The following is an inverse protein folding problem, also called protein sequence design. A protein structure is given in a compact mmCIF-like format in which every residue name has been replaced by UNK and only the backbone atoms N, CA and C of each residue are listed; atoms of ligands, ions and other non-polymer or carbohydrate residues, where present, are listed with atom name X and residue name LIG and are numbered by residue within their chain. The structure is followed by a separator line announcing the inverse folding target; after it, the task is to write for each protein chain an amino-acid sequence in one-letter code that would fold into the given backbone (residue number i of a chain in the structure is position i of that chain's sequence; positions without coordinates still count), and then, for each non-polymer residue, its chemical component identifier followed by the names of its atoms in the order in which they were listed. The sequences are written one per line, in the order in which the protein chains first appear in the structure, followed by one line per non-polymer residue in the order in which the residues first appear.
data_IF_857688896220
#
_entry.id   IF_857688896220
#
_cell.length_a   1.000
_cell.length_b   1.000
_cell.length_c   1.000
_cell.angle_alpha   90.00
_cell.angle_beta   90.00
_cell.angle_gamma   90.00
#
_symmetry.space_group_name_H-M   'P 1'
#
loop_
_entity.id
_entity.type
_entity.pdbx_description
1 polymer ?
#
# COMPACT_ATOMS: atom_id res chain seq x y z
N UNK A 1 3.20 34.20 -4.28
CA UNK A 1 4.16 33.06 -3.57
C UNK A 1 3.97 32.49 -2.96
N UNK A 2 3.03 31.11 -3.07
CA UNK A 2 3.08 29.67 -2.18
C UNK A 2 3.39 28.93 -2.81
N UNK A 3 4.68 28.69 -3.32
CA UNK A 3 5.02 27.18 -3.39
C UNK A 3 6.15 26.33 -3.29
N UNK A 4 6.67 27.55 -1.67
CA UNK A 4 7.49 26.77 -0.68
C UNK A 4 6.87 25.83 -0.01
N UNK A 5 5.82 25.72 0.63
CA UNK A 5 5.39 25.20 1.68
C UNK A 5 5.22 23.88 0.84
N UNK A 6 4.66 23.51 0.24
CA UNK A 6 4.33 22.18 -0.93
C UNK A 6 5.63 21.53 -0.82
N UNK A 7 6.42 22.30 -1.45
CA UNK A 7 7.86 21.40 -1.84
C UNK A 7 8.73 21.09 -0.39
N UNK A 8 9.00 21.72 0.40
CA UNK A 8 9.09 21.15 1.61
C UNK A 8 8.79 19.66 2.15
N UNK A 9 7.37 19.43 1.68
CA UNK A 9 6.97 18.28 2.41
C UNK A 9 6.81 17.33 1.17
N UNK A 10 7.48 17.02 -0.02
CA UNK A 10 7.86 16.21 -0.86
C UNK A 10 9.27 15.85 -0.86
N UNK A 11 9.96 16.75 -0.41
CA UNK A 11 11.04 16.79 -0.10
C UNK A 11 11.68 15.60 0.80
N UNK A 12 12.43 15.06 0.38
CA UNK A 12 12.29 13.15 1.11
C UNK A 12 11.81 12.43 1.47
N UNK A 13 10.71 12.64 0.38
CA UNK A 13 9.39 11.54 0.30
C UNK A 13 9.77 10.39 0.09
N UNK A 14 10.08 8.90 0.61
CA UNK A 14 10.63 7.98 0.10
C UNK A 14 9.31 7.63 -1.08
N UNK A 15 10.56 6.63 -1.72
CA UNK A 15 9.65 5.77 -3.10
C UNK A 15 8.37 4.66 -2.19
N UNK A 16 8.65 3.86 -1.37
CA UNK A 16 7.51 3.07 -0.22
C UNK A 16 6.87 3.97 0.04
N UNK A 17 7.28 5.47 0.51
CA UNK A 17 5.69 5.96 1.00
C UNK A 17 4.92 6.66 -0.04
N UNK A 18 5.74 7.22 -1.62
CA UNK A 18 4.94 7.53 -2.58
C UNK A 18 3.90 5.88 -2.69
N UNK A 19 4.38 5.04 -2.58
CA UNK A 19 3.67 3.73 -3.31
C UNK A 19 2.63 3.72 -2.47
N UNK A 20 2.68 3.76 -0.74
CA UNK A 20 1.84 3.82 0.14
C UNK A 20 0.48 4.63 -0.25
N UNK A 21 0.94 6.09 -0.33
CA UNK A 21 -0.37 6.96 -0.65
C UNK A 21 -0.41 6.51 -2.16
N UNK A 22 -0.39 5.77 -3.59
CA UNK A 22 -0.82 5.56 -4.23
C UNK A 22 -1.34 4.11 -4.49
N UNK A 23 -0.96 3.55 -3.56
CA UNK A 23 -1.78 1.84 -3.45
C UNK A 23 -1.96 1.23 -1.87
N UNK A 24 -2.11 2.64 -1.03
CA UNK A 24 -1.88 1.55 0.05
C UNK A 24 -0.73 0.44 0.88
N UNK A 25 -0.90 0.21 1.83
CA UNK A 25 -0.35 -1.19 1.93
C UNK A 25 0.59 -1.41 0.87
N UNK A 26 -0.19 -2.45 -0.32
CA UNK A 26 0.01 -2.76 -1.32
C UNK A 26 1.15 -2.42 -2.13
N UNK A 27 0.71 -1.13 -2.42
CA UNK A 27 1.18 -0.29 -3.31
C UNK A 27 2.84 0.18 -2.73
N UNK A 28 3.38 -0.23 -1.37
CA UNK A 28 4.32 -0.02 -0.87
C UNK A 28 5.32 -1.17 -0.83
N UNK A 29 4.41 -2.11 -0.73
CA UNK A 29 5.31 -3.79 -0.74
C UNK A 29 5.55 -3.50 -2.15
N UNK A 30 4.91 -3.32 -3.10
CA UNK A 30 5.05 -3.51 -4.71
C UNK A 30 6.35 -2.36 -4.81
N UNK A 31 6.31 -1.51 -4.66
CA UNK A 31 7.41 -0.75 -4.89
C UNK A 31 8.98 -0.82 -3.84
N UNK A 32 9.03 -1.45 -3.22
CA UNK A 32 9.90 -1.96 -1.68
C UNK A 32 10.48 -3.46 -2.74
N UNK A 33 9.42 -4.26 -3.17
CA UNK A 33 9.46 -4.85 -4.02
C UNK A 33 10.45 -5.28 -5.21
N UNK A 34 10.15 -3.67 -6.05
CA UNK A 34 10.90 -3.46 -7.27
C UNK A 34 12.19 -2.53 -6.94
N UNK A 35 11.80 -2.18 -5.98
CA UNK A 35 13.80 -1.16 -5.89
C UNK A 35 14.48 -2.09 -5.56
N UNK A 36 13.91 -3.48 -4.70
CA UNK A 36 14.92 -4.79 -4.46
C UNK A 36 15.29 -5.87 -5.55
N UNK A 37 14.63 -5.15 -6.23
CA UNK A 37 14.75 -6.03 -7.88
C UNK A 37 15.59 -5.64 -8.58
N UNK A 38 15.52 -3.84 -8.83
CA UNK A 38 16.65 -3.10 -9.45
C UNK A 38 17.65 -2.80 -9.01
N UNK A 39 18.15 -3.19 -7.69
CA UNK A 39 19.16 -3.10 -6.76
C UNK A 39 20.17 -4.65 -6.93
N UNK A 40 19.30 -5.82 -8.09
CA UNK A 40 19.74 -6.86 -8.01
C UNK A 40 19.58 -8.06 -6.65
N UNK A 41 19.23 -7.29 -5.86
CA UNK A 41 18.52 -8.07 -4.10
C UNK A 41 18.07 -8.91 -3.84
N UNK A 42 16.53 -8.83 -5.24
CA UNK A 42 15.61 -9.80 -5.02
C UNK A 42 15.22 -10.07 -6.37
N UNK A 43 14.92 -11.52 -6.66
CA UNK A 43 14.04 -11.82 -7.71
C UNK A 43 13.06 -12.24 -7.69
N UNK A 44 12.66 -13.00 -8.72
CA UNK A 44 11.29 -13.52 -9.03
C UNK A 44 11.52 -15.45 -8.95
N UNK A 45 11.60 -15.86 -8.28
CA UNK A 45 12.13 -17.33 -7.19
C UNK A 45 10.74 -18.30 -8.02
N UNK A 46 10.05 -19.03 -7.77
CA UNK A 46 9.57 -20.08 -7.91
C UNK A 46 8.05 -19.32 -8.91
N UNK A 47 7.72 -20.23 -9.26
CA UNK A 47 6.06 -19.50 -9.86
C UNK A 47 5.01 -18.51 -8.69
N UNK A 48 5.11 -16.89 -8.90
CA UNK A 48 4.54 -16.28 -8.14
C UNK A 48 5.16 -15.70 -6.70
N UNK A 49 6.39 -16.44 -6.38
CA UNK A 49 7.17 -16.17 -5.81
C UNK A 49 8.42 -15.39 -5.36
N UNK A 50 8.99 -14.53 -4.60
CA UNK A 50 9.99 -13.82 -4.33
C UNK A 50 11.06 -14.53 -3.71
N UNK A 51 11.98 -14.53 -4.14
CA UNK A 51 13.34 -15.37 -3.91
C UNK A 51 14.25 -13.83 -3.52
N UNK A 52 15.40 -14.13 -2.44
CA UNK A 52 16.51 -13.00 -2.30
C UNK A 52 17.77 -14.24 -3.42
N UNK A 53 18.77 -12.98 -4.03
CA UNK A 53 19.41 -13.29 -4.99
C UNK A 53 20.93 -12.72 -4.54
N UNK A 54 20.60 -11.18 -3.76
CA UNK A 54 21.91 -11.04 -3.51
C UNK A 54 22.13 -10.13 -1.65
N UNK A 55 22.70 -9.42 -2.03
CA UNK A 55 23.40 -8.86 -0.84
C UNK A 55 22.51 -7.58 -0.55
N UNK A 56 22.59 -7.08 0.89
CA UNK A 56 21.29 -6.27 1.48
C UNK A 56 22.19 -5.24 0.59
N UNK A 57 20.94 -4.42 0.37
CA UNK A 57 21.47 -2.98 -0.39
C UNK A 57 21.99 -1.88 0.37
N UNK A 58 23.02 -1.15 0.10
CA UNK A 58 23.19 -0.20 0.83
C UNK A 58 22.45 0.83 0.38
N UNK A 59 22.03 1.97 1.54
CA UNK A 59 20.51 2.62 1.68
C UNK A 59 19.63 2.64 1.10
N UNK A 60 19.18 1.03 1.57
CA UNK A 60 18.17 0.51 1.69
C UNK A 60 16.77 1.05 2.55
N UNK A 61 15.57 1.94 1.73
CA UNK A 61 14.77 2.27 2.50
C UNK A 61 14.23 1.26 4.11
N UNK A 62 14.19 1.93 5.35
CA UNK A 62 13.28 0.89 6.43
C UNK A 62 12.26 -0.04 5.79
N UNK A 63 11.78 0.31 4.77
CA UNK A 63 10.42 -0.84 4.49
C UNK A 63 10.98 -1.81 3.80
N UNK A 64 12.59 -1.42 2.86
CA UNK A 64 12.88 -2.46 1.69
C UNK A 64 13.64 -3.67 2.86
N UNK A 65 14.38 -3.27 3.51
CA UNK A 65 15.12 -2.79 4.74
C UNK A 65 14.47 -4.17 5.53
N UNK A 66 13.11 -3.97 5.70
CA UNK A 66 11.96 -5.25 6.38
C UNK A 66 12.11 -6.05 5.72
N UNK A 67 11.57 -5.84 4.36
CA UNK A 67 10.98 -6.73 3.14
C UNK A 67 12.44 -8.18 3.36
N UNK A 68 13.00 -7.06 3.03
CA UNK A 68 14.41 -8.02 3.02
C UNK A 68 14.85 -9.03 3.70
N UNK A 69 14.71 -8.51 4.92
CA UNK A 69 15.34 -9.61 6.21
C UNK A 69 13.86 -10.11 6.64
N UNK A 70 12.76 -10.08 5.81
CA UNK A 70 11.82 -11.24 6.30
C UNK A 70 11.79 -12.29 4.88
N UNK A 71 12.83 -12.46 3.47
CA UNK A 71 12.59 -13.03 2.96
C UNK A 71 13.98 -14.27 3.30
N UNK A 72 12.77 -15.16 4.00
CA UNK A 72 14.01 -16.64 4.15
C UNK A 72 13.00 -17.55 3.20
N UNK A 73 13.63 -17.87 2.27
CA UNK A 73 13.38 -18.82 1.14
C UNK A 73 12.49 -18.14 -0.01
N UNK A 74 11.70 -18.89 -1.12
CA UNK A 74 10.78 -18.07 -1.55
C UNK A 74 9.60 -18.00 -0.88
N UNK A 75 9.55 -16.94 -0.82
CA UNK A 75 7.74 -16.67 -0.28
C UNK A 75 7.11 -15.74 -1.35
N UNK A 76 5.60 -15.84 -1.22
CA UNK A 76 4.64 -14.96 -1.74
C UNK A 76 5.06 -13.63 -1.12
N UNK A 77 4.79 -12.48 -2.39
CA UNK A 77 4.72 -11.20 -1.76
C UNK A 77 3.68 -10.90 -0.72
N UNK A 78 2.54 -11.86 -0.99
CA UNK A 78 1.36 -11.50 0.41
C UNK A 78 1.86 -12.07 1.43
N UNK A 79 2.22 -13.29 1.35
CA UNK A 79 2.93 -13.63 2.55
C UNK A 79 3.39 -12.62 3.60
N UNK A 80 4.98 -12.02 2.80
CA UNK A 80 6.01 -11.36 3.55
C UNK A 80 5.16 -9.96 3.75
N UNK A 81 4.03 -9.50 3.17
CA UNK A 81 3.48 -8.54 3.43
C UNK A 81 2.78 -8.47 5.05
N UNK A 82 2.27 -10.03 5.20
CA UNK A 82 1.69 -10.12 6.17
C UNK A 82 2.59 -10.08 7.65
N UNK A 83 4.20 -10.35 7.45
CA UNK A 83 4.83 -10.75 8.55
C UNK A 83 5.08 -9.40 9.19
N UNK A 84 5.13 -9.53 10.83
CA UNK A 84 4.82 -8.75 12.16
C UNK A 84 5.81 -7.42 11.55
N UNK A 85 7.09 -7.85 11.22
CA UNK A 85 8.36 -6.69 10.90
C UNK A 85 7.88 -5.93 9.73
N UNK A 86 7.39 -6.45 8.37
CA UNK A 86 6.50 -5.75 7.46
C UNK A 86 5.67 -4.52 7.61
N UNK A 87 4.94 -5.32 8.86
CA UNK A 87 3.70 -4.76 9.13
C UNK A 87 3.99 -3.52 9.96
N UNK A 88 4.67 -3.87 10.73
CA UNK A 88 5.43 -2.76 11.75
C UNK A 88 6.28 -1.43 10.90
N UNK A 89 7.11 -1.58 9.78
CA UNK A 89 7.77 -0.37 8.75
C UNK A 89 6.73 0.11 7.75
N UNK A 90 5.53 -0.58 7.29
CA UNK A 90 4.23 -0.29 6.68
C UNK A 90 3.95 1.02 7.68
N UNK A 91 3.45 0.42 9.01
CA UNK A 91 3.16 1.23 9.94
C UNK A 91 3.82 2.33 10.25
N UNK A 92 5.26 2.55 10.07
CA UNK A 92 6.06 3.56 10.43
C UNK A 92 5.92 4.43 8.75
N UNK A 93 6.04 3.84 8.18
CA UNK A 93 6.21 4.88 6.85
C UNK A 93 4.70 5.36 7.00
N UNK A 94 3.06 4.91 7.21
CA UNK A 94 2.43 5.53 7.57
C UNK A 94 2.10 6.62 8.69
N UNK A 95 3.01 6.24 9.64
CA UNK A 95 2.89 7.75 10.73
C UNK A 95 3.83 8.70 10.34
N UNK A 96 4.62 8.32 9.51
CA UNK A 96 5.48 9.81 8.68
C UNK A 96 4.79 10.33 7.64
N UNK A 97 4.05 9.34 6.79
CA UNK A 97 2.81 10.11 5.80
C UNK A 97 1.86 11.20 6.97
N UNK A 98 1.10 10.20 7.96
CA UNK A 98 -0.03 11.23 8.64
C UNK A 98 1.20 12.40 9.36
N UNK A 99 2.36 12.40 9.97
CA UNK A 99 3.27 13.32 10.40
C UNK A 99 2.87 14.45 9.61
N UNK A 100 3.36 14.60 7.96
CA UNK A 100 3.38 15.47 6.95
C UNK A 100 2.02 15.58 6.67
N UNK A 101 1.01 15.45 6.95
CA UNK A 101 -0.42 15.57 6.57
C UNK A 101 -1.11 14.96 5.21
N UNK A 102 0.01 14.20 4.94
CA UNK A 102 -0.02 13.07 3.66
C UNK A 102 -1.39 12.65 3.47
N UNK A 103 -1.74 11.91 4.49
CA UNK A 103 -2.45 10.65 4.98
C UNK A 103 -3.16 11.25 5.63
N UNK A 104 -4.74 10.90 6.20
CA UNK A 104 -5.13 11.01 7.04
C UNK A 104 -5.04 10.50 8.67
N UNK A 105 -5.29 10.52 9.35
CA UNK A 105 -5.32 9.56 10.75
C UNK A 105 -6.21 8.65 10.59
N UNK A 106 -6.01 7.46 11.03
CA UNK A 106 -7.09 6.06 11.41
C UNK A 106 -8.44 6.52 11.85
N UNK A 107 -7.61 7.23 13.79
CA UNK A 107 -8.92 7.67 14.39
C UNK A 107 -9.89 8.76 14.29
N UNK A 108 -9.26 9.70 13.25
CA UNK A 108 -9.83 10.58 12.38
C UNK A 108 -10.82 10.02 10.87
N UNK A 109 -10.87 8.45 10.89
CA UNK A 109 -12.10 8.25 10.18
C UNK A 109 -12.73 7.11 10.96
N UNK A 110 -12.95 7.10 12.37
CA UNK A 110 -13.59 6.68 13.39
C UNK A 110 -14.86 7.30 14.12
N UNK A 111 -14.03 8.50 14.96
CA UNK A 111 -14.66 9.45 15.38
C UNK A 111 -15.06 10.88 14.38
N UNK A 112 -15.02 11.31 12.85
CA UNK A 112 -15.64 11.74 12.24
C UNK A 112 -17.29 11.15 12.27
N UNK A 113 -17.38 10.02 11.93
CA UNK A 113 -18.66 9.07 11.79
C UNK A 113 -19.00 9.13 13.17
N UNK A 114 -18.59 8.63 13.77
CA UNK A 114 -18.96 8.90 15.36
C UNK A 114 -19.26 9.34 15.76
N UNK A 115 -18.66 11.09 15.88
CA UNK A 115 -19.26 12.10 16.37
C UNK A 115 -20.66 12.48 15.56
N UNK A 116 -20.51 12.15 13.64
CA UNK A 116 -21.61 12.59 13.22
C UNK A 116 -22.84 10.99 13.70
N UNK A 117 -22.58 9.64 14.43
CA UNK A 117 -23.28 9.26 15.05
C UNK A 117 -24.00 9.69 15.97
N UNK A 118 -23.47 10.73 17.02
CA UNK A 118 -23.90 10.96 18.24
C UNK A 118 -24.61 12.47 18.12
N UNK A 119 -24.13 13.36 17.27
CA UNK A 119 -24.89 14.70 17.04
C UNK A 119 -26.25 14.50 16.43
N UNK A 120 -26.25 13.59 15.24
CA UNK A 120 -28.25 13.76 15.19
C UNK A 120 -28.83 12.85 15.83
N UNK A 121 -28.56 12.31 16.81
CA UNK A 121 -29.75 11.21 17.85
C UNK A 121 -29.77 12.09 19.13
N UNK A 122 -28.47 13.33 19.28
CA UNK A 122 -29.01 14.28 20.01
C UNK A 122 -30.12 15.48 19.95
N UNK A 123 -29.64 15.97 18.54
CA UNK A 123 -30.63 16.56 17.46
C UNK A 123 -32.25 15.98 17.67
N UNK A 124 -32.18 14.57 17.53
CA UNK A 124 -33.50 14.21 17.20
C UNK A 124 -34.03 13.40 18.59
N UNK A 125 -33.53 13.62 19.63
CA UNK A 125 -33.72 13.47 20.84
C UNK A 125 -34.76 14.07 21.19
N UNK A 126 -34.88 15.46 20.69
CA UNK A 126 -36.02 16.27 20.84
C UNK A 126 -37.08 16.11 20.05
N UNK A 127 -37.22 14.66 19.35
CA UNK A 127 -38.32 14.35 18.22
C UNK A 127 -38.34 12.39 18.96
N UNK A 128 -38.44 12.49 20.02
CA UNK A 128 -38.64 11.17 20.24
C UNK A 128 -39.98 10.72 20.36
N UNK A 129 -40.81 11.97 20.54
CA UNK A 129 -42.65 11.67 20.70
C UNK A 129 -43.55 10.92 19.86
N UNK A 130 -42.45 10.68 18.13
CA UNK A 130 -43.33 10.51 17.34
C UNK A 130 -43.27 8.95 16.64
N UNK A 131 -41.81 8.27 16.70
CA UNK A 131 -41.44 7.12 15.75
C UNK A 131 -40.99 6.10 16.49
N UNK A 132 -40.36 6.55 18.11
CA UNK A 132 -39.62 5.51 18.67
C UNK A 132 -38.30 5.39 18.56
N UNK A 133 -37.49 5.10 19.63
CA UNK A 133 -36.39 4.84 19.65
C UNK A 133 -35.28 3.73 18.95
N UNK A 134 -36.17 2.59 18.41
CA UNK A 134 -34.97 1.82 17.79
C UNK A 134 -35.06 2.09 16.34
N UNK A 135 -35.94 2.48 15.78
CA UNK A 135 -36.02 3.32 14.43
C UNK A 135 -34.74 4.16 13.94
N UNK A 136 -34.29 4.93 14.74
CA UNK A 136 -33.43 6.08 14.84
C UNK A 136 -32.20 5.54 15.11
N UNK A 137 -31.88 4.97 15.89
CA UNK A 137 -30.70 4.19 16.73
C UNK A 137 -30.19 3.39 15.14
N UNK A 138 -31.20 2.39 13.86
CA UNK A 138 -31.06 1.79 13.17
C UNK A 138 -30.72 2.41 12.07
N UNK A 139 -30.89 3.62 11.76
CA UNK A 139 -30.85 4.62 10.75
C UNK A 139 -29.56 5.22 10.73
N UNK A 140 -28.72 6.09 11.76
CA UNK A 140 -27.79 6.47 12.43
C UNK A 140 -26.40 5.33 12.05
N UNK A 141 -26.79 4.39 12.66
CA UNK A 141 -25.95 3.48 12.15
C UNK A 141 -25.46 3.20 11.04
N UNK A 142 -26.83 2.71 10.00
CA UNK A 142 -26.84 2.65 8.43
C UNK A 142 -25.85 3.92 7.99
N UNK A 143 -26.85 5.54 8.16
CA UNK A 143 -25.86 6.66 7.90
C UNK A 143 -24.04 6.40 8.18
N UNK A 144 -23.74 6.65 9.73
CA UNK A 144 -22.81 6.38 9.74
C UNK A 144 -21.66 5.46 9.03
N UNK A 145 -22.31 3.91 8.85
CA UNK A 145 -21.13 2.76 8.12
C UNK A 145 -21.40 3.55 6.84
N UNK A 146 -22.55 3.93 5.99
CA UNK A 146 -22.67 4.47 4.93
C UNK A 146 -21.60 5.80 4.49
N UNK A 147 -21.47 6.73 5.64
CA UNK A 147 -20.32 8.06 5.66
C UNK A 147 -18.94 7.64 5.81
N UNK A 148 -18.54 6.17 6.53
CA UNK A 148 -17.64 5.71 6.84
C UNK A 148 -17.15 4.90 5.54
N UNK A 149 -17.59 4.44 4.90
CA UNK A 149 -17.64 4.01 3.59
C UNK A 149 -17.66 4.78 2.15
N UNK A 150 -18.06 5.92 2.03
CA UNK A 150 -17.92 7.05 1.39
C UNK A 150 -16.40 8.01 1.57
N UNK A 151 -15.66 8.19 2.72
CA UNK A 151 -15.16 9.04 2.90
C UNK A 151 -13.27 8.86 1.80
N UNK A 152 -13.27 9.71 1.40
CA UNK A 152 -11.81 8.89 0.44
C UNK A 152 -10.63 8.88 1.90
N UNK A 153 -9.96 7.77 1.51
CA UNK A 153 -8.96 7.70 2.31
C UNK A 153 -7.74 8.03 2.02
N UNK A 154 -7.80 9.41 1.31
CA UNK A 154 -6.47 10.65 1.08
C UNK A 154 -6.71 11.73 1.39
N UNK A 155 -5.92 12.56 2.03
CA UNK A 155 -6.45 14.17 1.73
C UNK A 155 -6.15 14.84 0.67
N UNK A 156 -6.66 16.14 0.63
CA UNK A 156 -6.94 16.70 -0.91
C UNK A 156 -4.95 17.48 -1.04
N UNK A 157 -4.16 17.12 0.13
CA UNK A 157 -3.11 17.79 0.20
C UNK A 157 -2.64 16.13 -0.71
N UNK A 158 -2.63 15.37 0.04
CA UNK A 158 -1.67 13.58 -0.72
C UNK A 158 -2.22 13.93 -2.22
N UNK A 159 -3.69 14.04 -2.48
CA UNK A 159 -3.81 14.15 -4.27
C UNK A 159 -3.10 15.23 -5.06
N UNK A 160 -2.77 16.46 -4.18
CA UNK A 160 -1.59 17.67 -5.02
C UNK A 160 -0.67 16.86 -4.84
N UNK A 161 -0.26 16.62 -3.78
CA UNK A 161 1.69 15.77 -3.82
C UNK A 161 1.48 14.84 -5.32
N UNK A 162 0.62 13.84 -5.11
CA UNK A 162 0.88 13.12 -5.97
C UNK A 162 0.88 13.60 -7.64
N UNK A 163 -0.15 14.69 -7.44
CA UNK A 163 -0.57 15.59 -8.92
C UNK A 163 1.02 15.90 -9.29
N UNK A 164 1.18 16.66 -8.61
CA UNK A 164 2.72 17.21 -8.58
C UNK A 164 4.34 16.56 -8.86
N UNK A 165 4.23 15.39 -8.10
CA UNK A 165 4.87 14.58 -8.43
C UNK A 165 4.86 13.87 -9.96
N UNK A 166 3.40 13.68 -10.56
CA UNK A 166 3.12 13.00 -11.52
C UNK A 166 3.57 14.10 -12.68
N UNK A 167 3.61 15.37 -12.27
CA UNK A 167 4.51 16.00 -13.51
C UNK A 167 5.80 16.34 -13.53
N UNK A 168 6.51 15.60 -12.20
CA UNK A 168 8.17 16.00 -12.44
C UNK A 168 8.55 14.83 -12.81
N UNK A 169 7.54 13.72 -13.00
CA UNK A 169 8.08 12.37 -12.84
C UNK A 169 6.97 11.91 -14.44
N UNK A 170 7.23 11.46 -15.49
CA UNK A 170 6.48 11.42 -16.78
C UNK A 170 6.57 9.89 -16.19
N UNK A 171 5.66 8.79 -16.87
CA UNK A 171 5.20 7.43 -16.92
C UNK A 171 6.24 6.82 -18.10
N UNK A 172 7.05 5.73 -17.19
CA UNK A 172 8.16 5.44 -18.15
C UNK A 172 7.43 4.49 -19.37
N UNK A 173 8.36 4.58 -20.51
CA UNK A 173 8.16 4.00 -21.86
C UNK A 173 8.65 2.85 -22.32
N UNK A 174 9.52 1.87 -20.97
CA UNK A 174 9.88 1.09 -21.06
C UNK A 174 11.58 0.67 -20.26
N UNK A 175 11.89 -0.44 -20.29
CA UNK A 175 13.11 -0.87 -18.97
C UNK A 175 14.13 0.19 -19.22
N UNK A 176 14.20 0.65 -18.38
CA UNK A 176 15.53 1.45 -18.24
C UNK A 176 15.77 2.62 -16.96
N UNK A 177 16.84 3.23 -16.31
CA UNK A 177 17.11 3.91 -15.53
C UNK A 177 17.27 3.68 -14.10
N UNK A 178 18.00 4.79 -13.91
CA UNK A 178 18.24 4.36 -12.43
C UNK A 178 17.10 3.35 -11.34
N UNK A 179 17.42 2.57 -9.88
CA UNK A 179 17.08 1.88 -9.28
C UNK A 179 15.91 2.55 -8.71
N UNK A 180 16.29 4.23 -7.99
CA UNK A 180 15.86 5.11 -7.76
C UNK A 180 14.41 5.77 -8.17
N UNK A 181 14.98 6.26 -10.09
CA UNK A 181 13.74 6.42 -11.27
C UNK A 181 12.43 5.15 -11.18
N UNK A 182 13.31 4.04 -11.25
CA UNK A 182 12.68 2.86 -11.73
C UNK A 182 11.72 2.38 -10.31
N UNK A 183 11.92 2.94 -9.03
CA UNK A 183 11.24 2.62 -7.69
C UNK A 183 9.88 3.76 -7.46
N UNK A 184 10.55 5.16 -8.08
CA UNK A 184 9.53 6.32 -8.17
C UNK A 184 8.27 6.07 -9.04
N UNK A 185 8.90 5.37 -10.31
CA UNK A 185 7.74 5.13 -11.34
C UNK A 185 6.78 4.29 -11.10
N UNK A 186 7.35 3.16 -10.06
CA UNK A 186 6.60 2.26 -10.29
C UNK A 186 5.63 2.87 -8.80
N UNK A 187 6.31 3.71 -7.61
CA UNK A 187 5.58 4.26 -6.52
C UNK A 187 4.26 5.17 -7.11
N UNK A 188 4.40 5.67 -8.39
CA UNK A 188 3.62 6.77 -8.69
C UNK A 188 2.42 6.10 -9.76
N UNK A 189 2.53 4.88 -10.60
CA UNK A 189 2.13 4.51 -11.55
C UNK A 189 1.54 2.69 -11.39
N UNK A 190 2.24 2.55 -10.25
CA UNK A 190 1.91 0.99 -9.64
C UNK A 190 2.02 0.31 -10.51
N UNK A 191 1.29 -1.06 -10.48
CA UNK A 191 1.83 -2.03 -11.40
C UNK A 191 1.99 -2.15 -13.21
N UNK A 192 0.85 -1.46 -13.48
CA UNK A 192 1.57 -0.30 -15.29
C UNK A 192 2.39 -0.23 -15.26
N UNK A 193 3.53 0.76 -14.65
CA UNK A 193 4.72 1.24 -14.43
C UNK A 193 6.05 0.01 -14.10
N UNK A 194 5.63 -0.95 -13.15
CA UNK A 194 5.93 -2.56 -12.85
C UNK A 194 6.04 -2.90 -13.99
N UNK A 195 4.99 -3.76 -14.79
CA UNK A 195 5.08 -3.79 -16.32
C UNK A 195 5.88 -3.36 -17.11
N UNK A 196 5.82 -2.07 -17.60
CA UNK A 196 6.55 -1.33 -18.31
C UNK A 196 8.19 -1.13 -18.02
N UNK A 197 8.56 -1.15 -17.03
CA UNK A 197 10.27 -1.47 -16.65
C UNK A 197 10.55 -3.10 -16.46
N UNK A 198 10.00 -4.15 -15.44
CA UNK A 198 10.57 -4.78 -15.59
C UNK A 198 9.40 -6.08 -15.60
N UNK A 199 9.16 -6.75 -17.05
CA UNK A 199 8.18 -7.13 -17.59
C UNK A 199 8.30 -8.68 -17.42
N UNK A 200 9.73 -9.27 -16.77
CA UNK A 200 9.58 -10.26 -16.48
C UNK A 200 9.58 -10.73 -15.06
N UNK A 201 10.17 -10.17 -13.93
CA UNK A 201 10.15 -10.04 -12.69
C UNK A 201 8.41 -9.48 -12.22
N UNK A 202 7.67 -9.14 -13.14
CA UNK A 202 6.69 -8.00 -12.49
C UNK A 202 5.35 -9.80 -12.93
N UNK A 203 5.65 -10.20 -14.06
CA UNK A 203 5.33 -11.64 -14.00
C UNK A 203 5.08 -13.03 -13.27
N UNK A 204 6.07 -12.84 -12.83
CA UNK A 204 7.02 -14.02 -12.57
C UNK A 204 6.71 -13.96 -11.04
N UNK A 205 6.99 -12.81 -10.05
CA UNK A 205 6.80 -12.23 -8.72
C UNK A 205 5.34 -12.29 -7.83
N UNK A 206 4.00 -12.54 -9.04
CA UNK A 206 3.06 -12.64 -8.25
C UNK A 206 2.24 -11.30 -7.76
N UNK A 207 3.29 -9.92 -8.15
CA UNK A 207 3.12 -8.47 -7.68
C UNK A 207 2.07 -8.05 -8.04
N UNK A 208 1.37 -8.79 -9.36
CA UNK A 208 -0.08 -7.78 -10.24
C UNK A 208 -1.12 -8.28 -9.68
N UNK A 209 -1.20 -9.48 -9.24
CA UNK A 209 -2.54 -10.17 -8.51
C UNK A 209 -2.97 -9.44 -7.37
N UNK A 210 -2.61 -8.73 -6.60
CA UNK A 210 -3.12 -7.60 -5.50
C UNK A 210 -3.05 -8.88 -4.20
N UNK A 211 -1.47 -9.58 -4.37
CA UNK A 211 -1.21 -10.72 -3.52
C UNK A 211 -2.35 -11.96 -3.57
N UNK A 212 -3.16 -12.02 -4.70
CA UNK A 212 -4.56 -13.14 -4.16
C UNK A 212 -4.42 -14.50 -4.58
N UNK A 213 -2.91 -14.81 -5.30
CA UNK A 213 -2.02 -16.48 -5.23
C UNK A 213 -1.60 -15.99 -3.74
N UNK A 214 -2.14 -17.70 -3.53
CA UNK A 214 -1.51 -17.80 -2.24
C UNK A 214 -2.98 -19.26 -1.98
N UNK A 215 -2.72 -20.43 -1.93
CA UNK A 215 -3.19 -21.70 -1.76
C UNK A 215 -3.72 -22.67 -2.96
N UNK A 216 -3.31 -22.65 -4.11
CA UNK A 216 -3.60 -24.04 -4.93
C UNK A 216 -2.29 -24.20 -5.72
N UNK A 217 -1.03 -24.99 -4.81
CA UNK A 217 0.24 -26.05 -5.72
C UNK A 217 0.99 -26.77 -4.15
N UNK A 218 0.42 -27.26 -3.78
CA UNK A 218 1.59 -27.79 -2.68
C UNK A 218 1.16 -29.31 -2.44
N UNK A 219 0.86 -29.98 -3.25
CA UNK A 219 0.73 -31.43 -3.48
C UNK A 219 1.04 -32.61 -4.60
N UNK A 220 1.42 -32.46 -5.67
CA UNK A 220 1.84 -33.27 -6.63
C UNK A 220 3.51 -33.67 -6.68
N UNK A 221 3.96 -33.78 -5.40
CA UNK A 221 5.12 -34.70 -5.57
C UNK A 221 5.20 -35.98 -4.44
N UNK A 222 4.21 -36.59 -4.13
CA UNK A 222 4.30 -37.52 -3.09
C UNK A 222 3.34 -39.00 -3.81
N UNK A 223 2.82 -38.64 -5.38
CA UNK A 223 1.91 -39.64 -6.07
C UNK A 223 2.89 -40.36 -7.26
N UNK A 224 4.37 -40.58 -7.46
CA UNK A 224 5.25 -41.22 -8.11
C UNK A 224 5.84 -42.32 -7.63
N UNK A 225 5.22 -42.74 -6.77
CA UNK A 225 6.24 -44.30 -5.90
C UNK A 225 5.44 -45.35 -5.64
N UNK A 226 4.56 -46.21 -6.48
CA UNK A 226 4.19 -47.26 -6.45
C UNK A 226 3.31 -47.60 -7.75
N UNK A 227 3.90 -48.03 -8.25
CA UNK A 227 3.51 -48.91 -9.34
C UNK A 227 4.62 -50.15 -10.07
N UNK A 228 5.10 -51.62 -9.03
CA UNK A 228 5.92 -52.22 -9.57
C UNK A 228 4.78 -53.52 -8.86
#
# INVERSE_FOLDING_TARGET
MPHTAGMRRIEGLTATGIGHLHGGRWGAVRTGLAMLHSREAVVAGREGMVERAGSRPPGAEPLERALFAALYGDMGPRELAERPRVREAIGDVRRDLVRRGLVRPRWRRVLVPLALAVVPPLMLARLIDVIGASIGLAASVVLVGAACWFLPRRTVAGARALRQLRSLHPAPAGPGGTPATLGTAVALYGAQALLATMPVFARNSGLLDGGRWSVIHSDSSLRSSSAT
#
